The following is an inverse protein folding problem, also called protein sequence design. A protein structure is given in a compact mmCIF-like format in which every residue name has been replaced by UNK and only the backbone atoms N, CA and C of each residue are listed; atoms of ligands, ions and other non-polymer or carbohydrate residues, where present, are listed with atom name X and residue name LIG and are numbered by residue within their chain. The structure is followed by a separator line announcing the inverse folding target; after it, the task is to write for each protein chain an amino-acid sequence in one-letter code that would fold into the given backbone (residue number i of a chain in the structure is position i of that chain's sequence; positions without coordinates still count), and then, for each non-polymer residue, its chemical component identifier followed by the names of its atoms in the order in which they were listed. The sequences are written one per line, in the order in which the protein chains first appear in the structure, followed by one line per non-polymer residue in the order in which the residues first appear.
data_IF_930825704404
#
_entry.id   IF_930825704404
#
_cell.length_a   1.000
_cell.length_b   1.000
_cell.length_c   1.000
_cell.angle_alpha   90.00
_cell.angle_beta   90.00
_cell.angle_gamma   90.00
#
_symmetry.space_group_name_H-M   'P 1'
#
loop_
_entity.id
_entity.type
_entity.pdbx_description
1 polymer ?
#
# COMPACT_ATOMS: atom_id res chain seq x y z
N UNK A 1 -10.65 -13.28 22.13
CA UNK A 1 -9.61 -12.55 20.98
C UNK A 1 -8.77 -13.60 19.99
N UNK A 2 -9.02 -12.44 18.79
CA UNK A 2 -8.91 -13.84 17.47
C UNK A 2 -7.05 -13.65 17.01
N UNK A 3 -6.46 -14.28 17.05
CA UNK A 3 -4.99 -14.23 17.30
C UNK A 3 -4.34 -15.24 16.16
N UNK A 4 -3.51 -14.95 15.07
CA UNK A 4 -3.13 -15.75 13.97
C UNK A 4 -1.59 -15.51 13.88
N UNK A 5 -0.56 -16.72 13.55
CA UNK A 5 0.38 -16.19 13.52
C UNK A 5 0.93 -16.57 12.28
N UNK A 6 1.95 -15.79 11.37
CA UNK A 6 1.66 -15.73 10.07
C UNK A 6 3.01 -16.05 9.50
N UNK A 7 4.19 -16.67 9.26
CA UNK A 7 5.20 -16.89 9.25
C UNK A 7 5.55 -16.35 7.83
N UNK A 8 6.36 -15.34 7.56
CA UNK A 8 7.25 -14.90 6.33
C UNK A 8 8.91 -15.10 6.21
N UNK A 9 9.52 -14.70 4.69
CA UNK A 9 10.92 -14.53 5.06
C UNK A 9 11.23 -13.21 5.89
N UNK A 10 12.61 -14.18 6.30
CA UNK A 10 13.63 -13.06 6.71
C UNK A 10 13.66 -11.61 6.39
N UNK A 11 13.44 -10.22 6.56
CA UNK A 11 14.35 -9.25 6.01
C UNK A 11 14.24 -8.25 7.45
N UNK A 12 15.07 -6.98 7.41
CA UNK A 12 15.43 -5.87 8.11
C UNK A 12 14.13 -5.17 8.66
N UNK A 13 13.53 -5.23 7.30
CA UNK A 13 12.59 -3.80 7.35
C UNK A 13 11.52 -3.71 6.77
N UNK A 14 10.81 -4.71 5.99
CA UNK A 14 9.78 -5.21 5.30
C UNK A 14 9.17 -3.87 4.89
N UNK A 15 10.19 -3.37 3.89
CA UNK A 15 9.38 -2.12 3.15
C UNK A 15 10.18 -2.55 1.69
N UNK A 16 10.35 -3.60 1.06
CA UNK A 16 10.90 -3.64 0.08
C UNK A 16 12.09 -4.29 0.14
N UNK A 17 12.64 -5.25 -1.06
CA UNK A 17 14.14 -5.49 -1.80
C UNK A 17 14.64 -4.61 -1.57
N UNK A 18 16.03 -4.59 -0.92
CA UNK A 18 17.31 -3.69 -1.29
C UNK A 18 18.41 -4.34 -1.34
N UNK A 19 19.56 -3.57 -2.31
CA UNK A 19 21.44 -4.24 -1.82
C UNK A 19 21.22 -4.61 -0.34
N UNK A 20 20.89 -3.87 0.41
CA UNK A 20 21.23 -3.86 2.10
C UNK A 20 20.41 -4.89 2.79
N UNK A 21 19.07 -5.69 2.42
CA UNK A 21 18.12 -5.89 2.75
C UNK A 21 17.36 -6.91 1.67
N UNK A 22 18.16 -7.55 1.43
CA UNK A 22 17.85 -8.91 0.77
C UNK A 22 16.90 -9.77 1.36
N UNK A 23 15.72 -10.43 0.74
CA UNK A 23 14.90 -11.75 1.53
C UNK A 23 16.20 -12.53 1.41
N UNK A 24 16.02 -12.84 2.76
CA UNK A 24 16.83 -14.39 2.94
C UNK A 24 16.56 -15.42 2.29
N UNK A 25 17.18 -16.27 1.27
CA UNK A 25 16.82 -17.39 0.52
C UNK A 25 16.29 -18.59 1.62
N UNK A 26 14.77 -18.72 1.43
CA UNK A 26 14.70 -20.30 2.42
C UNK A 26 13.93 -20.64 1.61
N UNK A 27 14.54 -22.07 2.02
CA UNK A 27 14.40 -23.78 1.23
C UNK A 27 12.69 -23.69 0.66
N UNK A 28 12.69 -23.14 -0.76
CA UNK A 28 11.39 -23.27 -0.97
C UNK A 28 10.93 -22.31 -2.56
N UNK A 29 11.85 -21.33 -2.80
CA UNK A 29 11.19 -20.29 -3.77
C UNK A 29 11.16 -20.75 -4.54
N UNK A 30 9.76 -20.72 -5.49
CA UNK A 30 9.39 -20.99 -6.53
C UNK A 30 9.31 -20.12 -7.98
N UNK A 31 9.87 -20.59 -9.22
CA UNK A 31 10.68 -20.11 -9.96
C UNK A 31 10.29 -18.64 -10.43
N UNK A 32 8.66 -18.08 -9.35
CA UNK A 32 8.56 -16.74 -10.29
C UNK A 32 8.24 -15.81 -9.35
N UNK A 33 9.72 -14.76 -9.34
CA UNK A 33 10.38 -13.72 -8.79
C UNK A 33 9.23 -12.46 -8.05
N UNK A 34 7.82 -12.72 -8.29
CA UNK A 34 7.05 -11.45 -8.25
C UNK A 34 6.41 -12.28 -6.55
N UNK A 35 6.12 -12.93 -6.01
CA UNK A 35 5.14 -13.77 -4.78
C UNK A 35 6.55 -13.77 -3.16
N UNK A 36 7.42 -13.30 -3.86
CA UNK A 36 8.24 -12.66 -2.64
C UNK A 36 8.31 -11.80 -2.47
N UNK A 37 7.91 -10.97 -3.59
CA UNK A 37 8.37 -9.58 -3.31
C UNK A 37 7.23 -9.01 -2.66
N UNK A 38 5.98 -9.12 -2.21
CA UNK A 38 4.99 -9.05 -1.74
C UNK A 38 5.04 -8.76 -0.10
N UNK A 39 5.97 -10.24 0.42
CA UNK A 39 6.15 -10.13 2.12
C UNK A 39 7.31 -9.50 2.56
N UNK A 40 8.17 -8.41 1.33
CA UNK A 40 9.21 -7.31 1.64
C UNK A 40 8.03 -6.21 2.05
N UNK A 41 7.18 -6.14 1.66
CA UNK A 41 6.56 -5.12 2.02
C UNK A 41 5.47 -4.86 3.61
N UNK A 42 5.37 -6.00 3.69
CA UNK A 42 4.69 -6.28 4.91
C UNK A 42 4.67 -5.16 6.09
N UNK A 43 5.83 -4.06 6.54
CA UNK A 43 5.75 -3.23 7.24
C UNK A 43 5.71 -1.80 6.55
N UNK A 44 6.09 -1.47 5.35
CA UNK A 44 5.38 -0.28 4.62
C UNK A 44 4.67 0.24 4.48
N UNK A 45 4.49 1.41 5.38
CA UNK A 45 3.49 2.61 5.45
C UNK A 45 2.98 2.81 4.10
N UNK A 46 1.39 2.45 4.01
CA UNK A 46 0.87 2.86 2.16
C UNK A 46 -0.18 3.68 2.70
N UNK A 47 -0.45 4.60 2.46
CA UNK A 47 -1.41 5.86 3.00
C UNK A 47 -2.10 5.34 4.71
N UNK A 48 -1.05 5.47 5.18
CA UNK A 48 -2.04 5.06 6.51
C UNK A 48 -2.45 3.39 6.91
N UNK A 49 -1.95 2.66 6.13
CA UNK A 49 -1.94 1.37 5.74
C UNK A 49 -0.81 0.45 5.87
N UNK A 50 -0.70 -0.75 6.78
CA UNK A 50 0.47 -1.90 6.15
C UNK A 50 -0.76 -2.99 5.38
N UNK A 51 -0.51 -3.33 4.22
CA UNK A 51 -0.77 -4.65 3.47
C UNK A 51 0.36 -5.78 3.45
N UNK A 52 -0.55 -6.49 4.82
CA UNK A 52 0.02 -7.70 4.88
C UNK A 52 -0.12 -8.95 3.95
N UNK A 53 1.03 -9.49 3.54
CA UNK A 53 1.13 -10.81 2.93
C UNK A 53 1.53 -11.54 3.30
N UNK A 54 1.09 -13.00 3.21
CA UNK A 54 2.01 -14.39 3.61
C UNK A 54 1.44 -15.59 2.39
N UNK A 55 2.58 -16.45 2.23
CA UNK A 55 2.08 -17.03 0.94
C UNK A 55 1.34 -18.26 1.76
N UNK A 56 0.03 -18.73 1.29
CA UNK A 56 -0.89 -19.35 1.40
C UNK A 56 -1.23 -20.67 0.73
N UNK A 57 -0.77 -21.59 0.23
CA UNK A 57 -0.66 -22.87 -0.35
C UNK A 57 -2.73 -23.19 -0.89
N UNK A 58 -2.98 -22.69 0.17
CA UNK A 58 -4.67 -23.18 0.00
C UNK A 58 -5.33 -22.04 -0.79
N UNK A 59 -4.86 -21.23 -0.69
CA UNK A 59 -5.57 -19.67 -1.62
C UNK A 59 -6.39 -19.15 -1.05
N UNK A 60 -6.56 -19.66 0.40
CA UNK A 60 -7.64 -19.21 1.13
C UNK A 60 -7.53 -19.06 2.91
N UNK A 61 -7.83 -17.84 3.40
CA UNK A 61 -7.76 -17.95 5.12
C UNK A 61 -9.04 -19.08 5.57
N UNK A 62 -9.06 -20.05 6.49
CA UNK A 62 -10.04 -20.35 7.07
C UNK A 62 -10.26 -19.89 8.45
N UNK A 63 -11.04 -18.77 7.85
CA UNK A 63 -11.48 -17.25 9.00
C UNK A 63 -13.04 -17.91 9.63
N UNK A 64 -13.16 -18.93 9.20
CA UNK A 64 -14.21 -19.92 10.09
C UNK A 64 -13.85 -20.86 11.46
N UNK A 65 -12.32 -20.66 11.58
CA UNK A 65 -11.40 -20.58 12.86
C UNK A 65 -11.57 -19.97 13.94
N UNK A 66 -12.18 -18.61 13.59
CA UNK A 66 -12.26 -17.82 14.59
C UNK A 66 -13.57 -17.35 15.17
N UNK A 67 -14.07 -17.37 16.18
CA UNK A 67 -14.62 -17.23 17.04
C UNK A 67 -16.00 -16.46 15.96
N UNK A 68 -17.07 -16.83 16.15
CA UNK A 68 -17.85 -16.46 15.70
C UNK A 68 -17.62 -15.81 14.26
N UNK A 69 -17.19 -16.72 13.44
CA UNK A 69 -16.68 -16.25 11.74
C UNK A 69 -17.18 -17.78 11.65
N UNK A 70 -17.94 -17.83 10.28
CA UNK A 70 -18.25 -18.93 9.43
C UNK A 70 -17.77 -18.65 8.32
N UNK A 71 -18.19 -20.20 7.30
CA UNK A 71 -17.55 -20.06 6.20
C UNK A 71 -18.09 -19.37 5.05
N UNK A 72 -19.05 -18.85 5.06
CA UNK A 72 -19.24 -17.47 4.39
C UNK A 72 -19.33 -15.90 4.93
N UNK A 73 -18.40 -15.52 5.67
CA UNK A 73 -17.70 -14.54 5.88
C UNK A 73 -15.97 -14.65 4.78
N UNK A 74 -16.19 -13.30 4.17
CA UNK A 74 -15.67 -12.98 3.28
C UNK A 74 -13.91 -12.13 3.67
N UNK A 75 -14.62 -11.84 4.93
CA UNK A 75 -13.64 -10.99 6.60
C UNK A 75 -14.06 -10.79 7.65
N UNK A 76 -13.16 -11.19 8.71
CA UNK A 76 -13.02 -11.30 9.99
C UNK A 76 -12.02 -9.46 10.49
N UNK A 77 -12.93 -8.29 10.97
CA UNK A 77 -12.09 -7.63 12.00
C UNK A 77 -11.34 -8.04 13.47
N UNK A 78 -10.76 -6.88 13.93
CA UNK A 78 -10.27 -7.43 15.29
C UNK A 78 -9.43 -8.37 15.62
N UNK A 79 -8.03 -8.95 14.83
CA UNK A 79 -7.56 -9.98 14.70
C UNK A 79 -5.92 -9.39 15.17
N UNK A 80 -5.93 -10.03 16.00
CA UNK A 80 -3.83 -9.95 16.42
C UNK A 80 -3.40 -11.09 15.17
N UNK A 81 -1.96 -10.57 14.53
CA UNK A 81 -1.94 -10.56 14.06
C UNK A 81 0.02 -10.88 13.90
N UNK A 82 0.41 -12.38 14.17
CA UNK A 82 2.13 -12.21 14.70
C UNK A 82 2.59 -12.70 13.61
N UNK A 83 3.36 -11.85 13.74
CA UNK A 83 4.72 -12.01 12.68
C UNK A 83 5.39 -12.66 12.84
N UNK A 84 6.19 -13.87 12.27
CA UNK A 84 7.21 -15.27 12.60
C UNK A 84 8.14 -14.91 11.11
N UNK A 85 9.26 -15.06 11.67
CA UNK A 85 10.48 -15.20 10.48
C UNK A 85 11.24 -16.34 10.98
N UNK A 86 11.96 -17.13 10.62
CA UNK A 86 13.38 -17.56 10.17
C UNK A 86 14.89 -17.29 11.00
N UNK A 87 15.04 -16.90 11.74
CA UNK A 87 16.27 -16.38 11.81
C UNK A 87 17.97 -17.69 11.39
N UNK A 88 18.64 -16.63 10.52
CA UNK A 88 19.33 -18.05 9.67
C UNK A 88 20.49 -18.12 10.79
N UNK A 89 20.82 -17.18 11.84
CA UNK A 89 22.26 -17.44 12.68
C UNK A 89 21.60 -18.27 13.58
N UNK A 90 20.63 -18.66 13.75
CA UNK A 90 20.00 -19.76 15.29
C UNK A 90 19.20 -20.58 14.70
N UNK A 91 18.43 -20.71 13.74
CA UNK A 91 17.84 -21.54 12.91
C UNK A 91 16.32 -21.79 13.36
N UNK A 92 16.31 -20.94 14.49
CA UNK A 92 15.10 -20.57 15.12
C UNK A 92 14.14 -19.80 14.65
N UNK A 93 12.78 -20.26 14.58
CA UNK A 93 11.57 -18.86 14.41
C UNK A 93 11.58 -18.01 15.57
N UNK A 94 11.53 -16.59 15.41
CA UNK A 94 10.99 -15.68 15.79
C UNK A 94 10.19 -15.35 16.03
N UNK A 95 9.32 -14.08 16.13
CA UNK A 95 8.48 -12.95 16.12
C UNK A 95 8.87 -12.04 15.84
N UNK A 96 8.88 -11.69 14.32
CA UNK A 96 9.78 -10.58 14.13
C UNK A 96 8.88 -9.02 14.08
N UNK A 97 7.32 -9.38 14.36
CA UNK A 97 6.73 -7.83 14.68
C UNK A 97 5.04 -8.46 14.64
N UNK A 98 4.04 -6.92 14.70
CA UNK A 98 2.80 -7.80 14.73
C UNK A 98 2.08 -6.66 14.49
N UNK A 99 0.98 -6.67 14.01
CA UNK A 99 -0.58 -5.97 13.91
C UNK A 99 -1.58 -6.06 14.86
N UNK A 100 -1.85 -5.00 15.37
CA UNK A 100 -2.93 -5.07 16.12
C UNK A 100 -4.14 -4.56 15.22
N UNK A 101 -5.59 -5.05 15.79
CA UNK A 101 -6.80 -4.66 15.01
C UNK A 101 -6.80 -4.53 13.63
N UNK A 102 -6.20 -5.81 13.23
CA UNK A 102 -6.18 -6.15 11.77
C UNK A 102 -7.24 -6.47 10.90
N UNK A 103 -7.88 -6.38 10.10
CA UNK A 103 -9.00 -7.12 9.38
C UNK A 103 -8.04 -8.00 8.29
N UNK A 104 -8.55 -9.04 8.21
CA UNK A 104 -8.06 -10.63 7.49
C UNK A 104 -9.17 -10.86 6.37
N UNK A 105 -8.94 -10.62 5.23
CA UNK A 105 -9.78 -11.45 4.09
C UNK A 105 -9.37 -12.93 3.94
N UNK A 106 -10.42 -13.86 3.40
CA UNK A 106 -10.70 -15.30 2.79
C UNK A 106 -9.86 -15.32 1.71
N UNK A 107 -9.99 -14.20 0.58
CA UNK A 107 -9.46 -14.81 -0.57
C UNK A 107 -8.28 -13.06 -0.42
N UNK A 108 -6.90 -13.64 -0.98
CA UNK A 108 -6.25 -12.44 -1.39
C UNK A 108 -7.03 -10.61 -2.29
N UNK A 109 -6.77 -9.91 -2.21
CA UNK A 109 -7.22 -8.60 -2.54
C UNK A 109 -6.33 -8.44 -2.81
N UNK A 110 -6.44 -7.50 -4.47
CA UNK A 110 -5.57 -7.21 -5.70
C UNK A 110 -5.56 -5.32 -5.41
N UNK A 111 -5.01 -4.85 -5.64
CA UNK A 111 -5.68 -3.09 -5.78
C UNK A 111 -4.00 -2.49 -6.70
N UNK A 112 -4.35 -2.76 -8.22
CA UNK A 112 -3.14 -1.77 -8.87
C UNK A 112 -3.72 -0.24 -9.21
N UNK A 113 -2.67 0.40 -8.67
CA UNK A 113 -2.65 1.78 -9.05
C UNK A 113 -2.64 2.46 -10.48
N UNK A 114 -3.41 3.83 -10.21
CA UNK A 114 -3.31 4.34 -11.77
C UNK A 114 -2.33 5.55 -12.03
N UNK A 115 -1.89 5.29 -13.01
CA UNK A 115 -1.83 6.68 -13.18
C UNK A 115 0.63 6.44 -13.33
N UNK A 116 0.69 5.21 -12.83
CA UNK A 116 1.79 4.56 -12.28
C UNK A 116 2.38 5.45 -11.18
N UNK A 117 1.62 6.11 -10.01
CA UNK A 117 1.66 6.44 -8.59
C UNK A 117 1.40 5.53 -7.38
N UNK A 118 2.24 4.53 -7.26
CA UNK A 118 2.57 4.03 -5.74
C UNK A 118 2.56 2.66 -6.37
N UNK A 119 2.42 1.23 -5.70
CA UNK A 119 2.78 -0.10 -6.45
C UNK A 119 1.71 -0.59 -6.34
N UNK A 120 1.19 -2.00 -7.25
CA UNK A 120 1.12 -3.03 -7.08
C UNK A 120 0.64 -3.93 -5.78
N UNK A 121 -0.93 -3.95 -4.90
CA UNK A 121 -0.80 -4.57 -3.53
C UNK A 121 -1.32 -6.24 -3.51
N UNK A 122 -1.11 -6.88 -3.19
CA UNK A 122 -1.40 -8.34 -3.28
C UNK A 122 -0.84 -8.43 -1.55
N UNK A 123 -2.55 -8.40 -1.34
CA UNK A 123 -2.62 -9.18 0.45
C UNK A 123 -3.76 -9.56 0.93
N UNK A 124 -3.91 -10.21 1.87
CA UNK A 124 -4.84 -10.83 2.62
C UNK A 124 -5.27 -10.55 4.12
N UNK A 125 -4.42 -9.44 4.98
CA UNK A 125 -4.39 -8.77 5.88
C UNK A 125 -3.90 -7.39 5.13
N UNK A 126 -5.26 -6.06 5.65
CA UNK A 126 -4.47 -5.13 6.61
C UNK A 126 -4.75 -4.70 8.12
N UNK A 127 -4.03 -3.75 8.34
CA UNK A 127 -3.93 -2.84 9.65
C UNK A 127 -3.60 -1.75 9.40
N UNK A 128 -4.32 -0.01 10.08
CA UNK A 128 -3.88 0.92 10.30
C UNK A 128 -1.94 0.96 10.58
N UNK A 129 -1.40 1.65 9.85
CA UNK A 129 0.46 1.41 9.84
C UNK A 129 0.31 1.84 11.29
N UNK A 130 0.27 3.02 12.10
CA UNK A 130 0.44 3.17 13.63
C UNK A 130 -0.11 1.84 14.22
N UNK A 131 -0.91 0.83 13.74
CA UNK A 131 -0.68 -0.16 14.54
C UNK A 131 -0.29 -1.76 14.33
N UNK A 132 1.11 -1.44 13.19
CA UNK A 132 1.98 -2.14 12.89
C UNK A 132 3.52 -1.75 13.24
N UNK A 133 3.88 -2.68 14.18
CA UNK A 133 5.31 -2.61 14.96
C UNK A 133 6.18 -4.02 14.58
N UNK A 134 7.02 -3.90 14.04
CA UNK A 134 8.33 -4.26 13.51
C UNK A 134 9.51 -3.64 14.19
N UNK A 135 9.81 -4.97 14.84
CA UNK A 135 10.94 -5.17 15.95
C UNK A 135 12.51 -4.67 15.58
N UNK A 136 13.16 -4.32 15.89
CA UNK A 136 14.58 -4.05 15.70
C UNK A 136 15.25 -5.57 15.33
N UNK A 137 16.51 -5.64 14.88
CA UNK A 137 16.62 -7.27 14.37
C UNK A 137 17.32 -7.79 16.05
N UNK A 138 17.91 -6.92 16.35
CA UNK A 138 18.54 -7.27 18.15
C UNK A 138 17.29 -7.74 19.01
N UNK A 139 16.07 -7.35 19.06
CA UNK A 139 14.97 -7.48 19.95
C UNK A 139 14.13 -8.76 19.22
N UNK A 140 14.22 -9.55 18.46
CA UNK A 140 13.91 -10.47 18.21
C UNK A 140 14.19 -11.66 18.23
N UNK A 141 14.19 -12.10 19.58
CA UNK A 141 14.41 -13.09 20.64
C UNK A 141 13.16 -13.80 20.84
N UNK A 142 11.92 -13.80 21.07
CA UNK A 142 10.80 -14.38 21.33
C UNK A 142 11.07 -15.86 20.25
N UNK A 143 11.34 -16.60 20.91
CA UNK A 143 11.11 -17.99 19.98
C UNK A 143 9.55 -18.73 20.00
N UNK A 144 9.57 -19.20 18.88
CA UNK A 144 7.91 -19.71 18.32
C UNK A 144 8.78 -21.35 18.22
N UNK A 145 8.33 -22.17 19.06
CA UNK A 145 8.42 -23.34 18.74
C UNK A 145 8.07 -23.59 17.53
N UNK A 146 8.01 -25.12 16.78
CA UNK A 146 7.51 -25.47 15.84
C UNK A 146 6.75 -27.23 16.70
N UNK A 147 5.35 -27.35 16.53
CA UNK A 147 4.64 -28.40 16.47
C UNK A 147 5.57 -29.63 16.63
N UNK A 148 6.22 -30.19 15.36
CA UNK A 148 7.37 -31.36 14.83
C UNK A 148 8.34 -31.41 15.78
N UNK A 149 8.51 -30.42 16.85
CA UNK A 149 10.07 -30.48 17.51
C UNK A 149 9.46 -30.51 18.75
N UNK A 150 8.22 -30.12 19.39
CA UNK A 150 7.67 -29.79 20.97
C UNK A 150 6.35 -31.17 20.93
N UNK A 151 5.15 -30.93 20.83
CA UNK A 151 4.34 -31.92 20.54
C UNK A 151 3.04 -31.38 19.70
N UNK A 152 2.17 -32.28 18.87
CA UNK A 152 1.04 -31.42 18.56
C UNK A 152 0.00 -31.10 18.95
N UNK A 153 -0.25 -29.34 18.92
CA UNK A 153 -0.72 -28.25 19.52
C UNK A 153 -0.02 -27.42 20.15
N UNK A 154 1.29 -27.69 20.35
CA UNK A 154 2.25 -27.05 21.07
C UNK A 154 3.30 -25.71 20.39
N UNK A 155 3.24 -25.61 19.27
CA UNK A 155 3.93 -24.74 18.60
C UNK A 155 3.10 -24.35 16.95
N UNK A 156 4.12 -23.99 16.19
CA UNK A 156 3.57 -23.19 14.84
C UNK A 156 3.88 -24.72 14.00
N UNK A 157 2.45 -25.07 13.44
CA UNK A 157 2.23 -26.46 12.17
C UNK A 157 2.31 -25.97 10.82
N UNK A 158 3.40 -27.02 10.07
CA UNK A 158 2.96 -26.35 8.56
C UNK A 158 1.56 -26.68 8.32
N UNK A 159 0.64 -25.31 7.41
CA UNK A 159 1.83 -24.11 6.96
C UNK A 159 2.19 -23.19 7.35
N UNK A 160 2.43 -22.34 6.34
CA UNK A 160 2.93 -21.08 6.81
C UNK A 160 1.91 -20.02 7.74
N UNK A 161 0.35 -20.48 7.92
CA UNK A 161 -0.03 -19.72 8.95
C UNK A 161 -0.34 -20.86 10.28
N UNK A 162 -0.93 -20.63 11.03
CA UNK A 162 -1.20 -21.15 12.58
C UNK A 162 -2.22 -20.04 13.28
N UNK A 163 -3.53 -21.24 13.21
CA UNK A 163 -4.84 -20.63 13.86
C UNK A 163 -4.64 -21.03 14.98
N UNK A 164 -4.83 -20.14 16.73
CA UNK A 164 -4.53 -20.49 18.11
C UNK A 164 -5.74 -20.95 18.13
N UNK A 165 -5.72 -22.58 17.81
CA UNK A 165 -7.03 -23.13 18.53
C UNK A 165 -7.31 -24.05 19.83
N UNK A 166 -5.77 -24.29 20.19
CA UNK A 166 -5.84 -25.19 21.45
C UNK A 166 -5.63 -24.65 22.51
N UNK A 167 -6.10 -25.16 23.19
CA UNK A 167 -6.28 -24.74 24.78
C UNK A 167 -5.31 -24.93 25.59
N UNK A 168 -4.42 -25.33 25.09
CA UNK A 168 -3.03 -25.22 25.74
C UNK A 168 -2.11 -23.96 25.07
N UNK A 169 -2.56 -23.84 23.99
CA UNK A 169 -1.43 -22.75 23.02
C UNK A 169 -2.78 -21.29 24.17
N UNK A 170 -3.82 -20.79 23.70
CA UNK A 170 -4.67 -20.09 24.18
C UNK A 170 -4.22 -19.71 26.15
N UNK A 171 -3.75 -20.79 26.65
CA UNK A 171 -3.63 -20.85 28.11
C UNK A 171 -2.20 -20.57 28.95
N UNK A 172 -1.45 -21.07 27.62
CA UNK A 172 -0.24 -21.44 28.58
C UNK A 172 1.04 -20.41 27.35
N UNK A 173 0.42 -20.07 26.48
CA UNK A 173 1.69 -19.73 25.26
C UNK A 173 1.17 -18.13 25.05
N UNK A 174 -0.20 -17.92 24.58
CA UNK A 174 -0.50 -16.63 24.44
C UNK A 174 -0.64 -15.55 25.25
N UNK A 175 -0.57 -16.13 26.56
CA UNK A 175 -0.36 -14.73 27.78
C UNK A 175 1.29 -14.11 27.74
N UNK A 176 2.30 -15.05 27.33
CA UNK A 176 3.67 -14.74 27.43
C UNK A 176 3.81 -14.02 26.63
N UNK A 177 3.08 -14.44 25.27
CA UNK A 177 3.33 -13.47 24.05
C UNK A 177 2.55 -11.99 24.32
N UNK A 178 1.87 -12.25 24.80
CA UNK A 178 0.81 -10.94 25.30
C UNK A 178 1.81 -9.70 26.50
N UNK A 179 2.30 -10.48 27.23
CA UNK A 179 3.37 -10.25 28.50
C UNK A 179 4.34 -9.78 27.54
N UNK A 180 5.00 -10.23 26.63
CA UNK A 180 6.55 -9.98 25.92
C UNK A 180 6.02 -8.22 24.92
N UNK A 181 4.58 -8.60 24.67
CA UNK A 181 4.10 -7.43 23.48
C UNK A 181 4.35 -6.78 24.24
N UNK A 182 3.22 -6.28 25.59
CA UNK A 182 3.21 -4.87 26.80
C UNK A 182 4.16 -4.97 27.80
N UNK A 183 5.42 -5.55 27.84
CA UNK A 183 6.82 -5.16 28.48
C UNK A 183 7.61 -4.75 27.53
N UNK A 184 7.34 -5.01 26.38
CA UNK A 184 8.62 -4.18 25.63
C UNK A 184 8.47 -2.91 25.25
N UNK A 185 9.11 -2.19 25.61
CA UNK A 185 9.88 -0.61 26.15
C UNK A 185 10.83 -0.10 25.02
N UNK A 186 10.93 -0.54 24.00
CA UNK A 186 12.38 -0.52 22.80
C UNK A 186 11.39 0.29 21.84
N UNK A 187 12.18 0.64 20.61
CA UNK A 187 11.19 1.23 20.07
C UNK A 187 11.41 0.34 18.49
N UNK A 188 10.41 1.02 17.41
CA UNK A 188 10.07 0.05 16.29
C UNK A 188 10.45 0.77 15.59
N UNK A 189 11.22 -0.10 14.56
CA UNK A 189 11.78 0.32 13.01
C UNK A 189 11.00 0.56 11.81
N UNK A 190 9.32 0.08 11.70
CA UNK A 190 8.79 0.44 10.62
C UNK A 190 8.48 2.28 10.88
N UNK A 191 8.38 2.98 9.90
CA UNK A 191 8.31 3.43 9.44
C UNK A 191 6.44 4.37 9.34
N UNK A 192 6.29 5.23 10.38
CA UNK A 192 4.86 5.74 10.67
C UNK A 192 4.81 7.31 9.94
N UNK A 193 4.02 7.94 9.04
CA UNK A 193 4.12 9.13 8.53
C UNK A 193 2.94 10.01 9.48
N UNK A 194 3.19 10.46 10.28
CA UNK A 194 2.26 11.39 11.33
C UNK A 194 1.98 12.58 10.85
N UNK A 195 1.11 13.18 11.09
CA UNK A 195 1.22 14.41 10.41
C UNK A 195 2.12 15.71 11.17
N UNK A 196 2.61 15.33 12.21
CA UNK A 196 3.95 15.59 13.14
C UNK A 196 5.51 15.54 12.48
N UNK A 197 5.34 14.10 11.39
CA UNK A 197 6.62 13.82 10.91
C UNK A 197 6.29 14.65 9.25
N UNK A 198 5.28 14.68 8.88
CA UNK A 198 4.85 14.99 7.22
C UNK A 198 5.05 16.63 7.49
N UNK A 199 4.84 17.55 8.51
CA UNK A 199 5.22 18.35 8.30
C UNK A 199 6.77 18.78 9.04
N UNK A 200 7.10 18.27 9.29
CA UNK A 200 8.28 18.55 9.62
C UNK A 200 9.81 19.70 8.93
N UNK A 201 9.98 20.33 9.47
CA UNK A 201 11.03 21.20 8.62
C UNK A 201 12.33 21.26 9.12
N UNK A 202 13.71 21.63 8.64
CA UNK A 202 15.04 21.37 8.69
C UNK A 202 15.20 22.87 9.25
N UNK A 203 16.53 22.98 10.72
CA UNK A 203 16.92 23.56 11.38
C UNK A 203 18.47 23.95 10.60
N UNK A 204 17.77 24.81 9.30
CA UNK A 204 18.69 25.30 8.67
C UNK A 204 18.43 26.59 8.14
N UNK A 205 19.41 27.35 8.04
CA UNK A 205 19.35 28.73 7.39
C UNK A 205 20.20 28.95 5.57
N UNK A 206 18.66 28.52 4.70
CA UNK A 206 19.37 28.51 3.57
C UNK A 206 17.85 29.53 2.32
N UNK A 207 18.85 30.23 1.82
CA UNK A 207 17.41 31.03 0.91
C UNK A 207 16.34 30.22 0.07
N UNK A 208 15.07 30.54 -0.60
CA UNK A 208 14.28 29.72 -0.74
C UNK A 208 14.34 28.95 -1.84
N UNK A 209 15.44 29.51 -3.32
CA UNK A 209 15.71 28.94 -4.24
C UNK A 209 16.87 27.89 -4.06
N UNK A 210 18.15 28.12 -3.13
CA UNK A 210 18.61 26.85 -2.92
C UNK A 210 17.67 25.70 -2.20
N UNK A 211 16.78 25.63 -1.49
CA UNK A 211 15.97 24.78 -0.99
C UNK A 211 15.18 24.04 -1.81
N UNK A 212 14.76 24.59 -2.67
CA UNK A 212 13.99 24.03 -4.26
C UNK A 212 14.81 23.41 -4.82
N UNK A 213 15.85 23.65 -5.17
CA UNK A 213 17.16 23.23 -6.21
C UNK A 213 17.24 21.68 -5.73
N UNK A 214 17.49 21.47 -3.85
CA UNK A 214 18.13 20.66 -3.19
C UNK A 214 16.88 19.94 -3.17
N UNK A 215 15.66 19.81 -2.90
CA UNK A 215 14.14 19.12 -2.97
C UNK A 215 14.16 18.62 -4.30
N UNK A 216 14.56 19.31 -5.63
CA UNK A 216 14.11 18.81 -6.97
C UNK A 216 15.67 17.67 -6.85
N UNK A 217 16.82 17.77 -6.58
CA UNK A 217 18.31 16.68 -6.53
C UNK A 217 17.52 15.58 -5.53
N UNK A 218 17.02 15.72 -4.94
CA UNK A 218 16.71 14.16 -3.73
C UNK A 218 15.84 13.57 -4.65
N UNK A 219 14.46 14.15 -4.99
CA UNK A 219 13.27 13.80 -5.44
C UNK A 219 13.79 12.71 -6.64
N UNK A 220 14.94 12.90 -8.00
CA UNK A 220 15.88 12.27 -8.53
C UNK A 220 16.79 10.81 -8.01
N UNK A 221 16.37 11.53 -6.87
CA UNK A 221 17.71 10.54 -5.94
C UNK A 221 16.68 9.07 -5.01
N UNK A 222 15.25 9.84 -5.28
CA UNK A 222 13.77 8.49 -4.82
C UNK A 222 14.39 9.32 -3.61
N UNK A 223 14.92 9.90 -2.40
CA UNK A 223 15.29 10.35 -1.36
C UNK A 223 14.55 11.07 -0.73
N UNK A 224 12.64 10.75 -1.18
CA UNK A 224 11.49 11.73 -0.71
C UNK A 224 11.61 12.28 0.11
N UNK A 225 11.76 11.69 1.53
CA UNK A 225 11.64 12.01 2.73
C UNK A 225 12.20 13.28 2.97
N UNK A 226 13.53 13.25 2.44
CA UNK A 226 14.35 14.02 2.61
C UNK A 226 13.82 15.41 1.33
N UNK A 227 13.35 15.19 0.66
CA UNK A 227 12.79 16.33 -0.14
C UNK A 227 11.61 17.30 0.29
N UNK A 228 11.00 15.91 0.65
CA UNK A 228 9.71 16.65 1.70
C UNK A 228 10.21 18.00 2.84
N UNK A 229 11.46 17.36 3.69
CA UNK A 229 11.99 18.39 4.56
C UNK A 229 11.95 19.62 3.96
N UNK A 230 12.84 19.74 2.59
CA UNK A 230 12.99 20.66 2.03
C UNK A 230 12.07 21.37 1.56
N UNK A 231 11.40 20.74 1.31
CA UNK A 231 10.24 21.70 0.96
C UNK A 231 9.01 22.23 1.81
N UNK A 232 8.99 21.62 2.66
CA UNK A 232 8.58 22.11 3.67
C UNK A 232 8.56 23.54 4.59
N UNK A 233 10.62 23.17 4.60
CA UNK A 233 11.23 24.66 4.78
C UNK A 233 11.20 25.59 3.95
N UNK A 234 11.30 25.33 2.41
CA UNK A 234 11.10 26.49 1.81
C UNK A 234 9.76 27.22 1.31
N UNK A 235 8.44 26.68 1.87
CA UNK A 235 7.19 27.14 2.11
C UNK A 235 7.36 27.81 3.61
N UNK A 236 8.04 27.90 4.22
CA UNK A 236 8.15 28.14 5.76
C UNK A 236 8.44 29.95 5.07
N UNK A 237 9.58 30.01 4.13
CA UNK A 237 10.16 31.18 3.61
C UNK A 237 8.89 31.97 2.47
N UNK A 238 8.58 31.06 1.93
CA UNK A 238 7.95 31.72 0.64
C UNK A 238 6.49 30.40 -0.02
N UNK A 239 5.36 30.81 0.34
CA UNK A 239 4.94 29.37 -0.21
C UNK A 239 4.27 29.84 -1.06
N UNK A 240 4.75 28.87 -2.23
CA UNK A 240 4.51 28.86 -3.36
C UNK A 240 3.83 27.79 -4.39
N UNK A 241 3.18 27.71 -5.15
CA UNK A 241 2.33 26.73 -6.07
C UNK A 241 3.77 25.49 -6.35
N UNK A 242 5.14 26.06 -6.72
CA UNK A 242 6.11 25.24 -6.98
C UNK A 242 6.40 24.04 -5.74
N UNK A 243 6.97 24.75 -4.67
CA UNK A 243 7.26 24.79 -3.28
C UNK A 243 5.90 23.54 -3.29
N UNK A 244 4.99 23.33 -3.23
CA UNK A 244 3.64 23.12 -2.77
C UNK A 244 3.58 21.55 -3.89
N UNK A 245 3.88 21.59 -5.20
CA UNK A 245 4.26 20.84 -5.88
C UNK A 245 4.88 19.64 -5.72
N UNK A 246 6.37 20.22 -5.54
CA UNK A 246 7.67 19.31 -5.27
C UNK A 246 7.31 18.55 -3.43
N UNK A 247 6.46 19.26 -2.41
CA UNK A 247 5.87 18.79 -1.29
C UNK A 247 4.60 17.44 -2.02
N UNK A 248 4.08 17.90 -2.95
CA UNK A 248 2.95 16.78 -3.42
C UNK A 248 3.84 15.12 -4.00
N UNK A 249 4.32 15.72 -4.90
CA UNK A 249 5.45 14.36 -5.29
C UNK A 249 6.44 13.40 -4.50
N UNK A 250 6.84 15.08 -3.26
CA UNK A 250 7.79 13.67 -1.95
C UNK A 250 6.21 13.21 -1.42
N UNK A 251 5.11 13.21 -1.21
CA UNK A 251 4.58 13.12 -0.52
C UNK A 251 4.18 11.64 -1.55
N UNK A 252 3.37 11.56 -2.72
CA UNK A 252 3.66 10.36 -3.68
C UNK A 252 4.67 9.53 -3.69
N UNK A 253 5.67 9.91 -3.80
CA UNK A 253 7.16 9.14 -3.64
C UNK A 253 6.81 8.51 -1.85
N UNK A 254 6.61 8.80 -1.02
CA UNK A 254 5.92 7.93 0.10
C UNK A 254 4.86 7.21 0.84
N UNK A 255 4.45 7.18 -0.81
CA UNK A 255 3.31 6.53 -0.72
C UNK A 255 1.77 7.03 0.03
N UNK A 256 2.04 8.47 0.20
CA UNK A 256 0.71 9.24 0.88
C UNK A 256 -0.14 9.86 0.28
N UNK A 257 -0.87 9.16 -0.59
CA UNK A 257 -1.82 9.89 -1.50
C UNK A 257 -2.83 10.85 -1.16
N UNK A 258 -3.61 10.34 0.25
CA UNK A 258 -4.38 11.14 0.54
C UNK A 258 -4.26 12.61 0.89
N UNK A 259 -2.77 12.72 1.55
CA UNK A 259 -2.15 13.74 1.91
C UNK A 259 -1.27 14.55 0.36
N UNK A 260 -0.60 14.08 -0.13
CA UNK A 260 -0.85 14.57 -1.94
C UNK A 260 -1.86 14.99 -2.35
N UNK A 261 -2.97 14.74 -2.24
CA UNK A 261 -4.40 15.16 -2.92
C UNK A 261 -4.27 16.86 -2.03
N UNK A 262 -4.35 16.56 -0.93
CA UNK A 262 -4.37 18.10 -0.36
C UNK A 262 -3.32 19.05 -1.17
N UNK A 263 -2.63 18.84 -1.17
CA UNK A 263 -1.13 19.55 -1.69
C UNK A 263 -0.89 19.50 -3.12
N UNK A 264 -1.96 19.00 -4.41
CA UNK A 264 -2.26 19.64 -5.24
C UNK A 264 -3.07 20.30 -5.71
N UNK A 265 -4.53 20.10 -4.37
CA UNK A 265 -6.12 20.83 -4.29
C UNK A 265 -5.28 22.34 -4.05
N UNK A 266 -4.07 22.40 -2.68
CA UNK A 266 -3.46 23.52 -2.73
C UNK A 266 -2.89 24.04 -4.61
N UNK A 267 -1.77 23.62 -4.32
CA UNK A 267 -1.24 24.12 -5.96
C UNK A 267 -2.30 24.39 -6.90
N UNK A 268 -3.04 23.93 -7.61
CA UNK A 268 -4.05 24.35 -8.08
C UNK A 268 -5.25 25.39 -8.06
N UNK A 269 -5.36 25.71 -6.70
CA UNK A 269 -5.85 27.17 -6.03
C UNK A 269 -5.01 27.61 -5.94
N UNK A 270 -3.43 27.90 -5.84
CA UNK A 270 -2.63 29.14 -6.13
C UNK A 270 -2.15 29.27 -7.41
N UNK A 271 -2.39 28.31 -8.73
CA UNK A 271 -2.40 28.66 -9.88
C UNK A 271 -3.08 28.76 -11.12
N UNK A 272 -4.13 27.92 -10.17
CA UNK A 272 -5.26 27.46 -11.76
C UNK A 272 -5.22 26.22 -12.22
N UNK A 273 -5.88 25.72 -12.95
CA UNK A 273 -5.91 24.62 -13.76
C UNK A 273 -4.64 24.65 -14.91
N UNK A 274 -3.71 23.48 -14.46
CA UNK A 274 -2.62 22.91 -15.27
C UNK A 274 -2.67 21.68 -15.38
N UNK A 275 -2.13 21.16 -16.40
CA UNK A 275 -2.22 20.00 -17.24
C UNK A 275 -1.75 18.56 -16.61
N UNK A 276 -0.74 19.11 -16.28
CA UNK A 276 0.08 17.72 -14.82
C UNK A 276 -0.23 18.18 -13.23
N UNK A 277 -0.58 18.85 -12.56
CA UNK A 277 -1.27 18.90 -11.82
C UNK A 277 -2.73 18.60 -11.52
N UNK A 278 -3.44 18.72 -12.64
CA UNK A 278 -5.11 17.72 -13.10
C UNK A 278 -4.46 16.37 -13.08
N UNK A 279 -3.85 16.05 -13.84
CA UNK A 279 -3.05 14.80 -14.16
C UNK A 279 -3.10 13.77 -12.62
N UNK A 280 -1.99 14.62 -12.22
CA UNK A 280 -2.16 13.86 -10.72
C UNK A 280 -2.84 13.52 -9.72
N UNK A 281 -3.54 15.10 -9.78
CA UNK A 281 -4.66 14.83 -8.95
C UNK A 281 -5.53 14.12 -9.36
N UNK A 282 -6.04 13.68 -10.07
CA UNK A 282 -7.07 13.25 -11.13
C UNK A 282 -6.48 11.26 -10.52
N UNK A 283 -5.34 11.02 -10.94
CA UNK A 283 -5.00 9.40 -10.58
C UNK A 283 -4.83 9.53 -8.74
N UNK A 284 -4.18 10.59 -8.31
CA UNK A 284 -4.25 10.24 -6.62
C UNK A 284 -5.89 9.65 -6.23
N UNK A 285 -7.48 10.62 -6.82
CA UNK A 285 -7.94 10.80 -6.73
C UNK A 285 -9.14 9.07 -6.89
N UNK A 286 -8.34 8.36 -7.77
CA UNK A 286 -8.26 7.20 -8.44
C UNK A 286 -8.23 6.10 -7.42
N UNK A 287 -6.84 6.45 -6.99
CA UNK A 287 -5.93 5.62 -6.30
C UNK A 287 -6.44 5.75 -4.04
N UNK A 288 -7.36 6.44 -4.64
CA UNK A 288 -8.40 6.34 -3.10
C UNK A 288 -9.61 6.47 -3.24
N UNK A 289 -9.96 5.59 -4.29
CA UNK A 289 -11.94 5.29 -4.70
C UNK A 289 -12.67 6.71 -4.40
N UNK A 290 -11.94 7.93 -4.86
CA UNK A 290 -12.98 9.43 -5.24
C UNK A 290 -13.17 9.50 -6.41
N UNK A 291 -13.56 8.24 -7.28
CA UNK A 291 -14.08 8.09 -8.71
C UNK A 291 -14.76 9.52 -9.12
N UNK A 292 -16.16 9.66 -8.47
CA UNK A 292 -16.68 11.50 -8.70
C UNK A 292 -15.87 12.02 -8.87
N UNK A 293 -15.01 12.37 -7.81
CA UNK A 293 -13.87 13.34 -7.77
C UNK A 293 -13.09 13.07 -9.02
N UNK A 294 -12.28 12.25 -9.48
CA UNK A 294 -11.53 11.90 -10.75
C UNK A 294 -12.58 12.15 -12.00
N UNK A 295 -13.17 12.32 -11.95
CA UNK A 295 -14.55 12.30 -13.25
C UNK A 295 -14.65 13.80 -13.06
N UNK A 296 -14.38 14.53 -12.00
CA UNK A 296 -14.61 16.01 -12.31
C UNK A 296 -13.63 16.34 -12.77
N UNK A 297 -12.04 15.99 -12.31
CA UNK A 297 -10.88 16.78 -12.88
C UNK A 297 -10.69 15.83 -14.46
N UNK A 298 -10.94 14.99 -14.90
CA UNK A 298 -10.90 14.49 -16.30
C UNK A 298 -12.31 15.44 -16.84
N UNK A 299 -13.29 16.00 -16.61
CA UNK A 299 -13.71 17.18 -16.85
C UNK A 299 -12.83 18.36 -17.03
N UNK A 300 -12.25 19.16 -16.24
CA UNK A 300 -11.85 19.87 -16.29
C UNK A 300 -10.68 19.94 -17.43
N UNK A 301 -9.47 18.34 -17.50
CA UNK A 301 -8.77 18.17 -18.12
C UNK A 301 -8.98 18.42 -19.55
N UNK A 302 -10.61 18.06 -20.06
CA UNK A 302 -10.65 18.19 -21.36
C UNK A 302 -11.56 18.99 -21.74
N UNK A 303 -11.72 20.26 -21.17
CA UNK A 303 -11.54 21.74 -21.06
C UNK A 303 -10.25 22.43 -21.47
N UNK A 304 -8.85 21.92 -21.18
CA UNK A 304 -7.42 22.66 -21.17
C UNK A 304 -7.24 21.55 -22.69
N UNK A 305 -6.91 20.84 -23.00
CA UNK A 305 -6.94 19.77 -23.85
C UNK A 305 -7.24 20.47 -25.24
N UNK A 306 -5.65 20.39 -26.00
CA UNK A 306 -6.18 20.81 -27.36
C UNK A 306 -7.29 19.95 -28.17
N UNK A 307 -8.05 20.58 -28.54
CA UNK A 307 -9.11 19.70 -29.65
C UNK A 307 -8.83 18.97 -31.12
N UNK A 308 -7.53 19.24 -31.32
CA UNK A 308 -6.69 18.46 -32.35
C UNK A 308 -6.23 17.69 -31.69
N UNK A 309 -5.81 17.21 -30.32
CA UNK A 309 -5.55 16.54 -30.18
C UNK A 309 -5.85 14.86 -29.50
N UNK A 310 -6.56 14.38 -30.10
CA UNK A 310 -7.47 13.25 -30.78
C UNK A 310 -7.31 12.02 -29.31
N UNK A 311 -6.24 11.83 -29.40
CA UNK A 311 -5.44 10.81 -28.31
C UNK A 311 -5.50 10.93 -27.09
N UNK A 312 -4.83 12.48 -26.78
CA UNK A 312 -5.38 12.61 -25.39
C UNK A 312 -6.60 13.20 -24.90
N UNK A 313 -7.51 13.08 -25.40
CA UNK A 313 -8.67 13.47 -25.39
C UNK A 313 -9.47 12.29 -25.15
N UNK A 314 -8.93 10.83 -26.13
CA UNK A 314 -9.09 9.50 -26.01
C UNK A 314 -8.54 8.89 -24.52
N UNK A 315 -7.44 9.26 -24.15
CA UNK A 315 -6.80 8.88 -22.80
C UNK A 315 -7.52 9.27 -21.53
N UNK A 316 -7.75 10.51 -21.59
CA UNK A 316 -8.84 11.22 -20.68
C UNK A 316 -10.46 10.72 -20.74
N UNK A 317 -10.50 9.76 -21.88
CA UNK A 317 -12.37 10.01 -21.44
C UNK A 317 -12.17 8.05 -20.72
N UNK A 318 -10.82 7.28 -21.09
CA UNK A 318 -10.74 6.38 -20.93
C UNK A 318 -9.97 6.12 -19.05
N UNK A 319 -9.51 6.98 -18.73
CA UNK A 319 -9.42 7.24 -17.05
C UNK A 319 -10.93 8.12 -16.75
N UNK A 320 -11.93 8.11 -17.57
CA UNK A 320 -13.52 8.29 -17.07
C UNK A 320 -14.28 6.86 -17.26
N UNK A 321 -13.99 6.37 -17.83
CA UNK A 321 -14.26 4.27 -18.22
C UNK A 321 -14.03 3.84 -16.84
N UNK A 322 -12.50 3.57 -16.46
CA UNK A 322 -12.39 3.25 -15.06
C UNK A 322 -13.28 3.82 -13.96
N UNK A 323 -13.40 5.02 -13.88
CA UNK A 323 -13.93 5.57 -12.90
C UNK A 323 -15.61 5.29 -12.51
N UNK A 324 -16.01 4.89 -13.57
CA UNK A 324 -17.53 4.96 -13.89
C UNK A 324 -17.85 3.24 -13.64
N UNK A 325 -16.52 2.48 -14.62
CA UNK A 325 -16.92 1.06 -13.72
C UNK A 325 -16.79 1.24 -12.13
N UNK A 326 -15.95 1.70 -11.64
CA UNK A 326 -15.40 1.54 -10.44
C UNK A 326 -16.83 1.88 -9.39
N UNK A 327 -17.46 3.09 -10.10
CA UNK A 327 -19.11 3.46 -9.56
C UNK A 327 -20.45 2.58 -10.06
N UNK A 328 -20.06 1.25 -10.88
CA UNK A 328 -21.12 0.69 -11.41
C UNK A 328 -22.16 1.46 -12.33
N UNK A 329 -21.87 2.51 -13.27
CA UNK A 329 -22.32 3.23 -14.66
C UNK A 329 -21.41 2.58 -15.73
N UNK A 330 -22.48 1.60 -15.53
CA UNK A 330 -22.28 1.45 -17.50
C UNK A 330 -22.49 2.00 -18.17
N UNK A 331 -23.66 2.97 -17.90
CA UNK A 331 -24.19 3.71 -19.23
C UNK A 331 -23.37 4.84 -19.28
N UNK A 332 -22.31 5.80 -18.34
CA UNK A 332 -21.67 6.43 -18.49
C UNK A 332 -20.11 5.61 -18.93
N UNK A 333 -19.94 4.60 -18.91
CA UNK A 333 -18.87 3.95 -19.02
C UNK A 333 -18.75 3.72 -20.37
N UNK A 334 -20.21 3.22 -20.75
CA UNK A 334 -20.21 2.93 -22.77
C UNK A 334 -20.59 4.50 -23.41
N UNK A 335 -20.59 5.41 -22.87
CA UNK A 335 -20.74 6.15 -23.78
C UNK A 335 -19.01 6.85 -24.27
N UNK A 336 -18.30 6.42 -22.92
CA UNK A 336 -17.01 7.22 -22.96
C UNK A 336 -16.57 5.82 -24.15
N UNK A 337 -16.78 4.86 -23.76
CA UNK A 337 -15.85 3.82 -25.12
C UNK A 337 -16.55 4.06 -26.50
N UNK A 338 -18.04 4.48 -26.70
CA UNK A 338 -18.34 5.15 -27.58
C UNK A 338 -18.01 6.09 -28.62
N UNK A 339 -17.18 7.31 -27.60
CA UNK A 339 -16.45 8.43 -28.12
C UNK A 339 -15.08 7.58 -28.73
N UNK A 340 -14.71 6.99 -27.70
CA UNK A 340 -13.14 6.59 -27.89
C UNK A 340 -12.97 5.87 -29.34
N UNK A 341 -14.32 4.83 -29.29
CA UNK A 341 -14.16 4.08 -30.39
C UNK A 341 -14.40 4.45 -31.67
N UNK A 342 -14.94 5.48 -31.81
CA UNK A 342 -15.62 6.28 -33.25
C UNK A 342 -13.86 7.52 -33.51
N UNK A 343 -13.45 7.34 -32.33
CA UNK A 343 -12.91 9.32 -32.25
C UNK A 343 -10.76 8.68 -32.52
N UNK A 344 -10.42 7.28 -32.17
CA UNK A 344 -9.18 7.03 -31.89
C UNK A 344 -8.59 6.71 -33.60
N UNK A 345 -7.27 7.23 -33.69
CA UNK A 345 -6.90 6.38 -34.74
C UNK A 345 -6.11 5.28 -34.41
N UNK A 346 -5.55 4.91 -33.12
CA UNK A 346 -4.70 3.96 -32.80
C UNK A 346 -5.83 2.41 -32.72
N UNK A 347 -5.63 1.33 -33.69
CA UNK A 347 -6.18 0.60 -33.58
C UNK A 347 -6.02 -0.49 -32.60
N UNK A 348 -5.07 -0.80 -31.92
CA UNK A 348 -4.96 -1.46 -30.52
C UNK A 348 -5.68 -0.72 -29.60
N UNK A 349 -5.88 0.87 -29.21
CA UNK A 349 -7.01 1.14 -28.47
C UNK A 349 -8.14 1.27 -28.63
N UNK A 350 -8.17 1.54 -30.43
CA UNK A 350 -10.08 0.99 -30.96
C UNK A 350 -10.73 -0.20 -30.18
N UNK A 351 -9.53 -1.24 -30.30
CA UNK A 351 -10.38 -2.86 -30.49
C UNK A 351 -10.25 -3.07 -28.61
N UNK A 352 -9.30 -2.15 -27.61
CA UNK A 352 -9.70 -2.37 -26.32
C UNK A 352 -10.90 -1.86 -25.98
N UNK A 353 -11.43 -0.93 -26.36
CA UNK A 353 -12.58 -0.25 -26.07
C UNK A 353 -13.79 -1.29 -26.55
N UNK A 354 -13.52 -1.45 -27.65
CA UNK A 354 -14.70 -2.06 -28.03
C UNK A 354 -14.73 -3.17 -27.30
N UNK A 355 -13.57 -4.36 -26.69
CA UNK A 355 -13.64 -5.52 -25.89
C UNK A 355 -14.21 -5.10 -24.72
N UNK A 356 -13.91 -4.08 -24.07
CA UNK A 356 -14.64 -3.49 -22.77
C UNK A 356 -15.82 -3.13 -22.93
N UNK A 357 -16.28 -2.80 -24.16
CA UNK A 357 -17.53 -2.02 -24.21
C UNK A 357 -18.71 -3.38 -24.13
N UNK A 358 -17.93 -4.54 -24.71
CA UNK A 358 -18.68 -5.79 -24.91
C UNK A 358 -18.74 -6.33 -23.42
N UNK A 359 -17.75 -6.92 -22.82
CA UNK A 359 -18.28 -7.33 -21.56
C UNK A 359 -19.28 -6.32 -20.84
N UNK A 360 -19.18 -5.34 -20.63
CA UNK A 360 -19.81 -4.35 -20.11
C UNK A 360 -22.19 -4.27 -20.56
N UNK A 361 -21.97 -4.69 -21.59
CA UNK A 361 -23.10 -5.55 -22.39
C UNK A 361 -23.75 -6.87 -21.93
N UNK A 362 -22.45 -7.87 -21.56
CA UNK A 362 -23.05 -8.75 -21.39
C UNK A 362 -23.58 -9.15 -20.56
N UNK A 363 -23.19 -8.27 -19.07
CA UNK A 363 -23.30 -8.40 -17.93
C UNK A 363 -24.58 -8.47 -17.42
N UNK A 364 -25.54 -8.27 -18.63
CA UNK A 364 -27.06 -7.57 -18.64
C UNK A 364 -27.72 -8.72 -18.54
#
# INVERSE_FOLDING_TARGET
MRIIFCNVTWSKNYIGVSDDDKLSKTSGGEKDGNNEAYESYNFQDYNGKCYGYVSNRGGSLHLERFEKATVNDDSVDNVLVIWVAKQAKTGKNVIVGWYKNATLYKYSQEFYPYGGIGRDLYFSMEARSKECFLLPESERAFEIPRSIIVEKDRGMEKPNIWYVESGYAKTMFIPKILEFMQSYKGGFINLVYSEEVLQKTLNISLEYQPLIDKGEELINKEDFYNALLYYNTARKINDTADALFGVAESLIGLNMFSRAIIAFEGVINMEGDKADSLYYLQCLYMNTDQFIKAVKICDRMLQLVDKSDVESICSIYYYKVYAYNALEDDTQAIKCLDFIIKATADEEFRNDAVGMKSELTSNK
#
